data_IF_858867994573
#
_entry.id   IF_858867994573
#
_cell.length_a   1.000
_cell.length_b   1.000
_cell.length_c   1.000
_cell.angle_alpha   90.00
_cell.angle_beta   90.00
_cell.angle_gamma   90.00
#
_symmetry.space_group_name_H-M   'P 1'
#
loop_
_entity.id
_entity.type
_entity.pdbx_description
1 polymer ?
#
# COMPACT_ATOMS: atom_id res chain seq x y z
N UNK A 1 13.86 -66.28 -15.02
CA UNK A 1 13.30 -65.17 -14.50
C UNK A 1 14.23 -64.03 -13.90
N UNK A 2 14.56 -62.79 -14.51
CA UNK A 2 15.60 -62.14 -14.09
C UNK A 2 14.70 -60.95 -13.22
N UNK A 3 14.68 -59.97 -12.20
CA UNK A 3 13.60 -59.06 -11.60
C UNK A 3 14.32 -57.89 -12.11
N UNK A 4 13.29 -57.52 -12.72
CA UNK A 4 13.41 -55.55 -13.36
C UNK A 4 12.55 -54.54 -12.44
N UNK A 5 13.35 -54.17 -11.46
CA UNK A 5 12.47 -53.46 -9.99
C UNK A 5 13.77 -52.86 -9.90
N UNK A 6 14.56 -52.45 -9.92
CA UNK A 6 15.67 -51.58 -9.28
C UNK A 6 15.66 -50.08 -9.92
N UNK A 7 14.87 -50.05 -11.25
CA UNK A 7 15.04 -49.00 -11.77
C UNK A 7 14.25 -47.53 -11.63
N UNK A 8 13.21 -47.85 -11.50
CA UNK A 8 11.71 -47.23 -10.98
C UNK A 8 12.56 -46.06 -9.68
N UNK A 9 12.91 -46.65 -8.65
CA UNK A 9 12.95 -45.72 -7.79
C UNK A 9 14.67 -44.42 -8.28
N UNK A 10 15.68 -44.47 -8.53
CA UNK A 10 16.67 -44.02 -9.40
C UNK A 10 15.85 -42.90 -10.29
N UNK A 11 14.96 -42.82 -11.06
CA UNK A 11 14.37 -41.94 -11.93
C UNK A 11 13.96 -40.92 -10.80
N UNK A 12 13.13 -41.36 -9.95
CA UNK A 12 11.75 -40.59 -9.18
C UNK A 12 12.72 -39.96 -8.23
N UNK A 13 14.35 -39.96 -7.80
CA UNK A 13 14.75 -39.01 -7.58
C UNK A 13 15.26 -37.98 -7.71
N UNK A 14 16.00 -38.45 -9.18
CA UNK A 14 16.42 -37.42 -10.17
C UNK A 14 15.03 -36.33 -10.51
N UNK A 15 14.17 -36.82 -10.60
CA UNK A 15 12.70 -36.11 -10.97
C UNK A 15 12.51 -35.19 -9.58
N UNK A 16 12.80 -35.53 -8.42
CA UNK A 16 12.63 -34.49 -7.50
C UNK A 16 13.82 -33.50 -7.12
N UNK A 17 15.34 -34.07 -7.44
CA UNK A 17 16.16 -32.76 -7.40
C UNK A 17 16.15 -31.83 -9.02
N UNK A 18 15.66 -32.06 -9.57
CA UNK A 18 15.42 -31.07 -11.05
C UNK A 18 14.02 -29.89 -10.43
N UNK A 19 13.07 -30.29 -9.48
CA UNK A 19 12.11 -29.22 -8.89
C UNK A 19 12.70 -29.03 -8.11
N UNK A 20 14.01 -28.56 -7.59
CA UNK A 20 14.61 -28.10 -6.56
C UNK A 20 14.83 -26.83 -6.99
N UNK A 21 13.76 -25.68 -7.00
CA UNK A 21 13.30 -24.37 -7.20
C UNK A 21 14.44 -23.86 -6.53
N UNK A 22 15.65 -23.33 -7.20
CA UNK A 22 16.78 -22.51 -6.67
C UNK A 22 15.83 -21.06 -6.38
N UNK A 23 15.81 -20.95 -5.07
CA UNK A 23 15.11 -19.86 -4.63
C UNK A 23 16.33 -18.71 -4.60
N UNK A 24 16.42 -17.78 -5.67
CA UNK A 24 17.55 -16.63 -5.83
C UNK A 24 16.93 -16.03 -4.93
N UNK A 25 17.76 -15.72 -3.64
CA UNK A 25 17.58 -14.66 -2.66
C UNK A 25 17.69 -13.38 -3.78
N UNK A 26 16.86 -12.64 -3.44
CA UNK A 26 17.03 -11.05 -3.82
C UNK A 26 18.30 -10.30 -3.62
N UNK A 27 19.12 -10.05 -4.08
CA UNK A 27 20.01 -8.93 -3.77
C UNK A 27 19.58 -7.48 -3.43
N UNK A 28 19.36 -7.02 -2.46
CA UNK A 28 19.29 -5.80 -1.95
C UNK A 28 20.38 -5.03 -3.17
N UNK A 29 20.15 -4.00 -3.83
CA UNK A 29 20.53 -3.26 -5.00
C UNK A 29 21.72 -2.31 -4.02
N UNK A 30 22.97 -2.50 -4.40
CA UNK A 30 24.11 -0.79 -3.71
C UNK A 30 23.33 0.22 -3.82
N UNK A 31 23.60 0.95 -3.34
CA UNK A 31 23.08 2.40 -2.69
C UNK A 31 23.74 3.23 -4.05
N UNK A 32 22.71 4.23 -5.17
CA UNK A 32 23.28 4.32 -6.14
C UNK A 32 23.28 6.09 -5.79
N UNK A 33 24.55 6.85 -6.02
CA UNK A 33 23.99 8.64 -5.96
C UNK A 33 23.90 8.39 -4.12
N UNK A 34 23.15 9.72 -4.22
CA UNK A 34 22.26 10.47 -2.67
C UNK A 34 22.19 8.87 -2.38
N UNK A 35 21.80 8.93 -1.07
CA UNK A 35 21.12 7.53 -0.34
C UNK A 35 19.87 7.62 0.28
N UNK A 36 19.27 9.17 -0.24
CA UNK A 36 17.66 9.22 0.30
C UNK A 36 16.57 8.61 -0.78
N UNK A 37 16.94 8.57 -2.05
CA UNK A 37 16.14 8.12 -2.98
C UNK A 37 17.39 6.77 -4.21
N UNK A 38 16.61 5.87 -3.75
CA UNK A 38 16.87 4.85 -4.52
C UNK A 38 15.49 4.15 -5.70
N UNK A 39 15.71 4.90 -6.64
CA UNK A 39 14.47 4.00 -7.67
C UNK A 39 15.01 3.40 -8.69
N UNK A 40 14.91 1.89 -8.42
CA UNK A 40 15.04 1.14 -9.54
C UNK A 40 14.64 0.54 -10.41
N UNK A 41 12.83 0.72 -10.06
CA UNK A 41 11.76 0.62 -10.55
C UNK A 41 11.16 1.69 -11.91
N UNK A 42 12.02 2.87 -11.58
CA UNK A 42 11.78 4.13 -12.35
C UNK A 42 10.90 5.09 -12.41
N UNK A 43 10.04 4.66 -10.74
CA UNK A 43 8.67 5.14 -10.92
C UNK A 43 8.84 6.59 -10.53
N UNK A 44 9.84 7.41 -10.10
CA UNK A 44 9.79 8.68 -10.11
C UNK A 44 10.54 9.75 -11.17
N UNK A 45 10.15 10.95 -11.11
CA UNK A 45 10.28 11.61 -12.08
C UNK A 45 11.55 12.10 -11.60
N UNK A 46 12.81 13.06 -12.52
CA UNK A 46 13.47 13.88 -12.31
C UNK A 46 13.23 14.89 -11.49
N UNK A 47 12.55 15.58 -11.46
CA UNK A 47 11.63 16.69 -10.73
C UNK A 47 11.53 16.17 -8.80
N UNK A 48 10.77 15.22 -9.72
CA UNK A 48 10.54 14.57 -7.84
C UNK A 48 11.59 13.70 -7.00
N UNK A 49 11.99 12.98 -7.63
CA UNK A 49 13.08 13.04 -6.95
C UNK A 49 14.64 13.85 -6.38
N UNK A 50 14.38 15.05 -7.44
CA UNK A 50 15.07 15.96 -6.98
C UNK A 50 14.57 16.65 -5.89
N UNK A 51 13.21 17.15 -5.75
CA UNK A 51 12.20 17.46 -4.62
C UNK A 51 12.85 16.94 -3.13
N UNK A 52 12.18 15.44 -3.38
CA UNK A 52 12.99 14.38 -2.23
C UNK A 52 14.09 14.57 -1.31
N UNK A 53 14.76 14.91 -2.19
CA UNK A 53 16.49 14.35 -1.91
C UNK A 53 16.72 16.11 -1.25
N UNK A 54 15.90 16.87 -1.64
CA UNK A 54 16.36 18.47 -1.07
C UNK A 54 15.34 18.07 0.39
N UNK A 55 14.56 17.63 0.28
CA UNK A 55 13.66 17.16 1.69
C UNK A 55 14.54 16.63 2.73
N UNK A 56 14.64 15.06 2.14
CA UNK A 56 15.56 13.90 3.07
C UNK A 56 17.38 15.09 3.30
N UNK A 57 17.98 15.79 2.39
CA UNK A 57 19.35 16.20 3.01
C UNK A 57 18.83 17.43 4.47
N UNK A 58 18.01 18.38 4.08
CA UNK A 58 17.27 19.35 5.09
C UNK A 58 17.53 18.35 6.29
N UNK A 59 16.26 17.28 6.62
CA UNK A 59 16.08 16.16 7.43
C UNK A 59 17.29 15.55 7.93
N UNK A 60 18.41 15.36 7.29
CA UNK A 60 19.49 14.72 7.54
C UNK A 60 20.10 16.00 8.47
N UNK A 61 20.44 16.88 7.61
CA UNK A 61 21.35 18.37 8.32
C UNK A 61 21.06 18.66 9.64
N UNK A 62 19.66 18.63 9.79
CA UNK A 62 18.52 19.39 11.20
C UNK A 62 19.16 18.36 12.06
N UNK A 63 18.73 17.01 11.68
CA UNK A 63 18.17 15.91 12.87
C UNK A 63 19.19 15.26 12.95
N UNK A 64 20.23 14.60 12.25
CA UNK A 64 20.44 13.39 11.55
C UNK A 64 19.47 12.24 11.39
N UNK A 65 18.49 12.28 11.31
CA UNK A 65 17.22 11.61 10.55
C UNK A 65 17.38 11.33 9.26
N UNK A 66 17.37 9.96 8.67
CA UNK A 66 17.08 9.71 7.68
C UNK A 66 16.27 9.27 7.21
N UNK A 67 15.26 9.33 5.87
CA UNK A 67 14.39 9.16 5.26
C UNK A 67 14.50 8.68 3.64
N UNK A 68 14.45 6.92 3.43
CA UNK A 68 15.13 6.77 2.25
C UNK A 68 13.83 6.11 1.83
N UNK A 69 13.92 6.09 -0.39
CA UNK A 69 12.88 5.73 -1.00
C UNK A 69 13.80 4.25 -1.44
N UNK A 70 13.26 3.40 -1.21
CA UNK A 70 14.10 1.96 -1.84
C UNK A 70 12.77 1.70 -2.95
N UNK A 71 12.47 1.91 -4.38
CA UNK A 71 11.84 1.19 -5.38
C UNK A 71 12.52 -0.10 -6.14
N UNK A 72 12.03 -1.17 -6.15
CA UNK A 72 12.39 -2.46 -7.15
C UNK A 72 11.62 -2.95 -7.89
N UNK A 73 11.32 -3.16 -8.72
CA UNK A 73 11.35 -4.28 -10.00
C UNK A 73 10.29 -5.72 -9.18
N UNK A 74 11.60 -6.21 -8.10
CA UNK A 74 10.52 -7.35 -7.43
C UNK A 74 11.50 -8.02 -5.92
N UNK A 75 10.77 -8.66 -5.53
CA UNK A 75 11.79 -9.25 -4.19
C UNK A 75 11.88 -10.67 -4.65
N UNK A 76 11.84 -11.25 -5.91
CA UNK A 76 12.51 -12.38 -6.46
C UNK A 76 11.92 -13.69 -5.38
N UNK A 77 10.52 -13.79 -4.89
CA UNK A 77 10.29 -14.20 -3.85
C UNK A 77 10.64 -14.12 -2.72
N UNK A 78 11.17 -13.20 -2.10
CA UNK A 78 11.45 -13.11 -0.45
C UNK A 78 10.51 -12.13 0.21
N UNK A 79 10.66 -12.47 1.69
CA UNK A 79 9.37 -11.73 1.81
C UNK A 79 9.74 -10.48 2.24
N UNK A 80 9.11 -9.53 2.37
CA UNK A 80 8.91 -7.85 2.33
C UNK A 80 9.21 -7.34 3.72
N UNK A 81 9.11 -8.31 4.81
CA UNK A 81 9.78 -7.92 5.80
C UNK A 81 11.17 -8.32 5.55
N UNK A 82 11.85 -9.40 5.33
CA UNK A 82 13.09 -9.95 5.35
C UNK A 82 14.33 -8.50 4.23
N UNK A 83 13.71 -8.94 3.12
CA UNK A 83 14.19 -7.75 2.37
C UNK A 83 14.16 -6.28 2.54
N UNK A 84 12.63 -5.34 3.18
CA UNK A 84 13.13 -4.47 3.57
C UNK A 84 14.38 -4.03 5.20
N UNK A 85 14.01 -5.44 6.06
CA UNK A 85 15.40 -5.34 7.07
C UNK A 85 16.71 -5.73 6.57
N UNK A 86 16.93 -5.92 5.66
CA UNK A 86 18.03 -6.29 4.78
C UNK A 86 18.73 -5.00 4.45
N UNK A 87 17.86 -4.40 3.59
CA UNK A 87 18.49 -3.21 3.32
C UNK A 87 18.50 -2.19 3.43
N UNK A 88 17.64 -2.06 5.15
CA UNK A 88 17.71 -0.77 5.78
C UNK A 88 19.02 -1.10 6.97
N UNK A 89 19.34 -2.23 6.59
CA UNK A 89 20.70 -2.61 7.34
C UNK A 89 22.07 -2.46 6.64
N UNK A 90 22.03 -3.04 5.56
CA UNK A 90 22.58 -2.86 4.13
C UNK A 90 23.30 -1.33 3.85
N UNK A 91 22.03 -0.44 4.39
CA UNK A 91 22.35 1.06 3.48
C UNK A 91 22.61 1.48 5.14
N UNK A 92 22.49 1.13 6.26
CA UNK A 92 23.04 1.60 7.23
C UNK A 92 22.18 2.75 7.72
N UNK A 93 20.70 2.79 7.61
CA UNK A 93 19.96 3.96 7.74
C UNK A 93 19.92 4.40 9.33
N UNK A 94 20.03 5.63 9.55
CA UNK A 94 19.88 6.62 10.25
C UNK A 94 21.34 6.75 10.68
N UNK A 95 21.24 7.68 12.21
CA UNK A 95 22.74 7.59 12.74
C UNK A 95 22.88 6.60 13.99
N UNK A 96 24.12 5.95 13.80
CA UNK A 96 23.84 5.22 14.94
C UNK A 96 23.89 4.78 16.03
N UNK A 97 23.86 5.95 16.78
CA UNK A 97 23.66 6.32 18.21
C UNK A 97 21.85 6.24 18.13
N UNK A 98 21.43 7.51 17.15
CA UNK A 98 20.19 7.58 17.46
C UNK A 98 19.26 6.81 17.12
N UNK A 99 19.67 5.68 15.81
CA UNK A 99 18.83 4.55 14.79
C UNK A 99 17.41 5.07 14.39
N UNK A 100 17.59 6.20 14.23
CA UNK A 100 16.58 7.08 13.34
C UNK A 100 16.27 7.14 12.05
N UNK A 101 16.56 6.22 11.53
CA UNK A 101 16.43 6.12 10.03
C UNK A 101 14.69 5.28 9.70
N UNK A 102 14.67 5.25 9.04
CA UNK A 102 13.23 4.72 7.87
C UNK A 102 13.24 4.83 6.22
N UNK A 103 13.15 3.28 6.12
CA UNK A 103 12.97 3.02 4.74
C UNK A 103 11.49 2.78 4.34
N UNK A 104 11.16 3.54 3.40
CA UNK A 104 10.44 3.02 2.51
C UNK A 104 10.37 2.34 1.01
N UNK A 105 9.90 1.06 1.55
CA UNK A 105 10.24 0.16 0.35
C UNK A 105 8.56 0.06 -0.60
N UNK A 106 9.20 0.11 -1.48
CA UNK A 106 8.54 -0.22 -2.87
C UNK A 106 8.77 -1.99 -3.33
N UNK A 107 8.25 -2.62 -3.75
CA UNK A 107 8.42 -3.79 -5.08
C UNK A 107 7.20 -3.77 -5.97
N UNK A 108 7.46 -3.50 -7.27
CA UNK A 108 6.70 -3.17 -7.94
C UNK A 108 5.43 -4.34 -8.59
N UNK A 109 6.48 -5.08 -9.06
CA UNK A 109 5.94 -6.34 -9.83
C UNK A 109 5.25 -7.39 -8.65
N UNK A 110 5.85 -7.22 -7.09
CA UNK A 110 5.76 -8.29 -6.02
C UNK A 110 3.63 -7.69 -5.60
N UNK A 111 3.40 -6.41 -5.81
CA UNK A 111 2.76 -5.43 -5.37
C UNK A 111 2.33 -5.30 -3.65
N UNK A 112 4.27 -5.27 -3.11
CA UNK A 112 4.27 -4.96 -1.69
C UNK A 112 4.57 -3.51 -1.96
N UNK A 113 4.32 -2.82 -0.65
CA UNK A 113 5.03 -1.27 0.10
C UNK A 113 4.93 -1.77 1.79
N UNK A 114 5.95 -1.25 1.95
CA UNK A 114 6.67 -1.31 3.54
C UNK A 114 7.22 -0.63 3.91
N UNK A 115 7.11 0.14 5.27
CA UNK A 115 7.77 1.31 5.84
C UNK A 115 8.10 0.19 7.10
N UNK A 116 10.19 0.49 7.19
CA UNK A 116 10.62 -0.02 7.91
C UNK A 116 11.59 0.93 8.95
N UNK A 117 11.25 0.93 10.53
CA UNK A 117 11.49 2.47 10.90
C UNK A 117 12.66 1.86 11.65
N UNK A 118 13.61 2.93 12.30
CA UNK A 118 14.85 2.50 13.23
C UNK A 118 13.95 2.88 14.78
N UNK A 119 14.65 2.11 15.74
CA UNK A 119 14.13 2.51 17.29
C UNK A 119 13.95 3.81 17.68
N UNK A 120 15.20 4.46 17.39
CA UNK A 120 14.79 5.86 17.45
C UNK A 120 13.86 6.74 17.24
N UNK A 121 12.93 6.22 16.08
CA UNK A 121 12.18 6.84 15.61
C UNK A 121 10.69 6.02 16.45
N UNK A 122 10.70 5.02 16.54
CA UNK A 122 8.97 4.24 16.98
C UNK A 122 8.12 5.06 18.41
N UNK A 123 8.94 6.11 19.03
CA UNK A 123 8.18 6.93 19.40
C UNK A 123 6.98 8.00 18.60
N UNK A 124 7.67 8.03 17.24
CA UNK A 124 7.16 9.49 16.36
C UNK A 124 6.41 8.44 15.81
N UNK A 125 7.02 7.27 14.96
CA UNK A 125 6.50 5.78 14.02
C UNK A 125 6.23 4.92 14.37
N UNK A 126 5.19 4.55 15.49
CA UNK A 126 4.97 3.28 15.98
C UNK A 126 4.30 2.59 15.00
N UNK A 127 3.90 1.30 14.33
CA UNK A 127 3.74 0.24 13.83
C UNK A 127 1.95 0.83 13.77
N UNK A 128 1.38 1.16 14.64
CA UNK A 128 0.18 1.50 14.56
C UNK A 128 -0.33 2.63 13.26
N UNK A 129 0.50 3.63 13.60
CA UNK A 129 0.31 4.90 12.88
C UNK A 129 1.18 4.99 11.28
N UNK A 130 2.38 3.96 11.02
CA UNK A 130 3.07 3.83 10.05
C UNK A 130 1.58 2.98 8.95
N UNK A 131 1.48 2.12 9.82
CA UNK A 131 0.05 1.27 8.70
C UNK A 131 -1.25 2.33 8.45
N UNK A 132 -0.98 3.33 8.94
CA UNK A 132 -2.16 3.91 8.63
C UNK A 132 -1.70 5.17 8.00
N UNK A 133 -0.38 5.49 7.56
CA UNK A 133 0.46 6.00 7.01
C UNK A 133 0.18 5.65 5.58
N UNK A 134 0.51 4.31 5.38
CA UNK A 134 0.28 3.61 3.99
C UNK A 134 -0.89 3.52 4.03
N UNK A 135 -1.83 3.39 4.73
CA UNK A 135 -3.29 2.94 4.20
C UNK A 135 -4.11 4.35 3.62
N UNK A 136 -3.32 5.46 4.12
CA UNK A 136 -3.72 7.00 4.30
C UNK A 136 -3.31 7.62 2.13
N UNK A 137 -1.83 7.22 2.55
CA UNK A 137 -1.01 8.26 1.35
C UNK A 137 -0.64 7.34 0.61
N UNK A 138 -0.34 5.81 0.78
CA UNK A 138 0.17 4.67 -0.39
C UNK A 138 -1.16 4.20 -1.14
N UNK A 139 -1.75 3.53 -0.09
CA UNK A 139 -2.60 2.19 -0.98
C UNK A 139 -3.58 2.62 -2.35
N UNK A 140 -4.53 3.47 -1.93
CA UNK A 140 -5.34 4.28 -2.80
C UNK A 140 -4.62 4.41 -3.92
N UNK A 141 -3.21 5.31 -4.03
CA UNK A 141 -3.29 5.72 -5.03
C UNK A 141 -1.83 4.57 -5.55
N UNK A 142 -1.89 3.50 -4.83
CA UNK A 142 -1.05 2.24 -5.24
C UNK A 142 -2.25 1.23 -6.18
N UNK A 143 -3.21 1.30 -5.94
CA UNK A 143 -4.74 0.78 -6.80
C UNK A 143 -4.71 1.10 -7.84
N UNK A 144 -4.63 2.89 -7.69
CA UNK A 144 -4.80 3.60 -9.19
C UNK A 144 -3.69 3.53 -10.11
N UNK A 145 -2.69 2.51 -9.94
CA UNK A 145 -1.11 2.46 -10.60
C UNK A 145 -0.45 3.83 -10.92
N UNK A 146 -0.90 4.82 -9.48
CA UNK A 146 0.59 6.08 -9.57
C UNK A 146 0.78 5.84 -8.45
N UNK A 147 2.29 5.15 -8.53
CA UNK A 147 3.40 4.51 -7.79
C UNK A 147 4.24 5.99 -7.33
N UNK A 148 4.06 6.93 -8.07
CA UNK A 148 4.84 8.23 -7.81
C UNK A 148 4.59 8.74 -6.81
N UNK A 149 2.70 9.37 -6.62
CA UNK A 149 2.05 10.01 -5.59
C UNK A 149 2.34 9.10 -4.77
N UNK A 150 2.19 7.57 -4.97
CA UNK A 150 1.82 7.10 -3.40
C UNK A 150 2.96 7.12 -2.69
N UNK A 151 4.38 7.16 -3.40
CA UNK A 151 5.46 7.33 -2.73
C UNK A 151 5.78 8.81 -2.24
N UNK A 152 5.54 9.74 -3.39
CA UNK A 152 5.39 11.33 -2.83
C UNK A 152 5.07 11.50 -1.88
N UNK A 153 3.51 11.36 -1.63
CA UNK A 153 3.01 11.85 -0.16
C UNK A 153 3.35 10.79 0.73
N UNK A 154 3.38 9.77 0.50
CA UNK A 154 4.14 8.61 1.76
C UNK A 154 4.66 9.16 2.61
N UNK A 155 6.29 9.82 1.72
CA UNK A 155 7.30 10.24 1.99
C UNK A 155 7.40 11.45 2.92
N UNK A 156 6.59 12.17 2.41
CA UNK A 156 6.24 13.53 2.86
C UNK A 156 5.90 13.83 3.98
N UNK A 157 4.50 12.84 4.35
CA UNK A 157 3.73 12.51 5.58
C UNK A 157 4.89 11.53 6.85
N UNK A 158 5.91 11.00 6.53
CA UNK A 158 6.77 11.18 6.98
C UNK A 158 7.60 11.80 7.73
N UNK A 159 8.38 12.42 6.66
CA UNK A 159 9.08 13.87 6.91
C UNK A 159 8.18 14.76 7.57
N UNK A 160 7.18 14.74 7.70
CA UNK A 160 5.77 15.35 8.39
C UNK A 160 6.39 15.20 10.27
N UNK A 161 6.04 13.54 10.35
CA UNK A 161 5.84 13.51 11.77
C UNK A 161 7.41 13.43 12.03
N UNK A 162 8.42 13.08 11.69
CA UNK A 162 9.42 13.04 11.83
C UNK A 162 10.04 14.48 12.28
N UNK A 163 9.85 15.26 11.25
CA UNK A 163 9.85 16.80 11.41
C UNK A 163 9.66 17.04 12.98
N UNK A 164 8.27 16.74 13.08
CA UNK A 164 7.28 17.38 14.48
C UNK A 164 8.06 16.48 16.07
N UNK A 165 8.81 15.53 15.04
CA UNK A 165 9.27 14.86 16.73
C UNK A 165 10.73 15.55 16.84
N UNK A 166 11.02 16.31 16.42
CA UNK A 166 12.62 17.10 16.51
C UNK A 166 11.93 18.63 16.67
N UNK A 167 10.62 18.66 16.76
CA UNK A 167 10.40 20.31 16.58
C UNK A 167 10.95 21.20 15.21
N UNK A 168 10.62 20.50 14.44
CA UNK A 168 11.01 21.39 13.59
C UNK A 168 9.86 22.49 12.55
N UNK A 169 9.98 23.56 12.44
CA UNK A 169 9.24 24.01 11.97
C UNK A 169 8.67 23.87 10.45
N UNK A 170 9.31 22.98 9.73
CA UNK A 170 9.68 22.72 8.25
C UNK A 170 8.15 21.82 8.24
N UNK A 171 7.28 22.07 7.50
CA UNK A 171 6.28 21.08 6.75
C UNK A 171 5.76 21.07 5.34
N UNK A 172 5.76 20.23 5.14
CA UNK A 172 5.29 19.71 3.33
C UNK A 172 3.62 19.27 3.50
N UNK A 173 3.33 19.79 2.04
CA UNK A 173 1.82 19.81 2.03
C UNK A 173 1.47 18.28 1.52
N UNK A 174 0.95 17.87 2.48
CA UNK A 174 0.82 15.96 1.85
C UNK A 174 -0.65 16.22 1.94
N UNK A 175 -1.25 15.59 0.49
CA UNK A 175 -2.57 15.01 0.38
C UNK A 175 -2.79 13.63 0.50
N UNK A 176 -3.50 13.65 1.66
CA UNK A 176 -4.46 12.40 2.23
C UNK A 176 -5.11 12.18 0.29
N UNK A 177 -5.09 10.73 0.16
CA UNK A 177 -5.98 10.57 -0.50
C UNK A 177 -7.04 10.95 0.05
N UNK A 178 -8.06 12.02 -0.74
CA UNK A 178 -9.28 11.81 -0.72
C UNK A 178 -9.76 11.58 -2.34
N UNK A 179 -10.70 10.82 -2.11
CA UNK A 179 -11.45 10.15 -3.73
C UNK A 179 -12.07 11.45 -4.03
N UNK A 180 -11.57 11.90 -5.33
CA UNK A 180 -12.60 12.45 -6.27
C UNK A 180 -13.69 12.24 -5.91
N UNK A 181 -14.40 12.80 -4.94
CA UNK A 181 -16.14 12.62 -5.02
C UNK A 181 -16.48 12.73 -6.01
N UNK A 182 -16.62 12.10 -7.42
CA UNK A 182 -17.46 12.00 -8.51
C UNK A 182 -18.64 13.15 -8.04
N UNK A 183 -18.07 14.03 -8.58
CA UNK A 183 -19.14 15.05 -8.17
C UNK A 183 -20.54 14.58 -8.60
N UNK A 184 -21.39 14.24 -7.88
CA UNK A 184 -22.87 13.51 -7.43
C UNK A 184 -22.74 14.30 -8.72
N UNK A 185 -24.09 13.21 -9.75
CA UNK A 185 -25.08 13.97 -11.11
C UNK A 185 -25.01 15.63 -10.50
N UNK A 186 -24.97 16.50 -11.79
CA UNK A 186 -25.38 17.82 -11.37
C UNK A 186 -26.50 18.34 -10.65
N UNK A 187 -26.84 19.49 -9.85
CA UNK A 187 -28.05 19.54 -9.94
C UNK A 187 -29.15 19.51 -10.71
N UNK A 188 -28.54 19.80 -12.05
CA UNK A 188 -29.22 19.81 -13.03
C UNK A 188 -29.25 18.48 -13.80
N UNK A 189 -28.80 17.96 -13.77
CA UNK A 189 -28.94 16.39 -14.02
C UNK A 189 -29.57 15.47 -12.75
N UNK A 190 -29.87 15.57 -11.56
CA UNK A 190 -30.71 15.43 -10.88
C UNK A 190 -31.90 15.75 -11.26
N UNK A 191 -32.36 16.87 -11.41
CA UNK A 191 -33.67 17.91 -11.65
C UNK A 191 -34.01 17.07 -12.57
N UNK A 192 -33.12 16.74 -13.97
CA UNK A 192 -33.78 16.35 -15.34
C UNK A 192 -33.93 14.80 -14.99
N UNK A 193 -33.30 14.13 -14.53
CA UNK A 193 -34.10 12.70 -13.91
C UNK A 193 -35.12 12.30 -13.06
N UNK A 194 -34.95 13.43 -12.27
CA UNK A 194 -36.33 13.52 -11.24
C UNK A 194 -37.69 13.85 -12.53
N UNK A 195 -37.48 14.33 -13.17
CA UNK A 195 -38.80 15.39 -14.07
C UNK A 195 -39.09 14.11 -14.66
N UNK A 196 -37.94 13.25 -15.84
CA UNK A 196 -38.37 12.37 -16.47
C UNK A 196 -39.16 11.30 -15.38
N UNK A 197 -38.46 10.74 -14.06
CA UNK A 197 -38.93 10.03 -13.42
C UNK A 197 -40.50 10.25 -13.17
N UNK A 198 -40.60 11.79 -12.91
CA UNK A 198 -42.36 12.24 -12.48
C UNK A 198 -42.89 12.21 -13.33
N UNK A 199 -42.65 12.17 -14.56
CA UNK A 199 -43.13 12.49 -16.25
C UNK A 199 -43.54 10.58 -16.27
N UNK A 200 -42.36 9.48 -16.04
CA UNK A 200 -43.10 8.46 -16.48
C UNK A 200 -43.98 7.82 -15.27
N UNK A 201 -44.04 8.10 -14.37
CA UNK A 201 -45.07 8.02 -12.94
C UNK A 201 -46.34 8.28 -13.15
N UNK A 202 -46.45 9.97 -13.83
CA UNK A 202 -47.57 10.43 -14.06
C UNK A 202 -48.47 9.32 -15.13
N UNK A 203 -47.38 8.89 -16.75
CA UNK A 203 -47.70 8.27 -17.30
C UNK A 203 -48.46 6.95 -17.00
N UNK A 204 -47.44 6.56 -16.12
CA UNK A 204 -48.08 5.19 -15.33
C UNK A 204 -49.44 5.18 -14.72
N UNK A 205 -49.64 6.27 -13.80
CA UNK A 205 -51.07 6.50 -13.30
C UNK A 205 -52.02 6.59 -14.26
N UNK A 206 -51.82 7.63 -15.40
CA UNK A 206 -52.84 7.75 -16.60
C UNK A 206 -53.40 6.71 -17.14
N UNK A 207 -52.60 6.16 -17.66
CA UNK A 207 -52.43 5.62 -18.68
C UNK A 207 -52.86 3.63 -18.57
N UNK A 208 -52.09 3.29 -17.51
CA UNK A 208 -51.68 2.00 -17.02
C UNK A 208 -51.71 1.35 -15.46
N UNK A 209 -52.70 2.55 -14.92
CA UNK A 209 -53.20 2.27 -13.53
C UNK A 209 -52.64 2.48 -12.74
N UNK A 210 -51.61 2.94 -12.61
CA UNK A 210 -50.26 2.46 -11.49
C UNK A 210 -49.37 1.78 -11.76
N UNK A 211 -49.88 0.12 -12.54
CA UNK A 211 -49.34 -1.25 -12.61
C UNK A 211 -47.55 -1.15 -12.52
N UNK A 212 -47.18 -0.25 -13.70
CA UNK A 212 -45.39 -0.55 -13.23
C UNK A 212 -45.13 -0.16 -12.17
N UNK A 213 -45.58 1.28 -11.42
CA UNK A 213 -45.23 2.29 -10.52
C UNK A 213 -45.47 0.80 -9.26
N UNK A 214 -46.39 0.64 -9.08
CA UNK A 214 -46.44 -0.71 -8.44
C UNK A 214 -46.00 -1.86 -8.36
N UNK A 215 -45.26 -2.91 -9.32
CA UNK A 215 -44.35 -3.69 -9.80
C UNK A 215 -42.87 -3.49 -9.08
N UNK A 216 -42.83 -1.94 -9.18
CA UNK A 216 -41.43 -1.45 -8.80
C UNK A 216 -41.14 -1.09 -7.62
N UNK A 217 -42.31 -0.53 -6.98
CA UNK A 217 -42.30 -1.25 -5.48
C UNK A 217 -42.44 -2.20 -4.60
N UNK A 218 -43.00 -3.09 -5.09
CA UNK A 218 -42.78 -4.21 -4.73
C UNK A 218 -41.76 -5.22 -4.91
N UNK A 219 -41.01 -5.21 -5.70
CA UNK A 219 -39.79 -5.46 -6.09
C UNK A 219 -38.74 -4.48 -5.23
N UNK A 220 -38.62 -3.25 -5.20
CA UNK A 220 -37.87 -2.58 -4.00
C UNK A 220 -38.21 -2.97 -2.65
N UNK A 221 -39.30 -3.40 -1.90
CA UNK A 221 -39.57 -3.50 -0.83
C UNK A 221 -38.84 -5.28 -0.90
N UNK A 222 -38.78 -5.83 -1.44
CA UNK A 222 -37.97 -7.26 -1.37
C UNK A 222 -36.82 -7.44 -1.42
N UNK A 223 -36.25 -6.40 -2.00
CA UNK A 223 -34.47 -5.96 -1.90
C UNK A 223 -34.80 -5.14 -0.71
N UNK A 224 -35.11 -4.04 -0.37
CA UNK A 224 -35.07 -3.44 1.12
C UNK A 224 -35.36 -4.57 2.64
N UNK A 225 -36.23 -5.51 2.20
CA UNK A 225 -36.03 -6.55 3.25
C UNK A 225 -34.91 -7.46 3.39
N UNK A 226 -34.68 -7.68 2.48
CA UNK A 226 -33.32 -8.73 2.33
C UNK A 226 -32.03 -8.18 2.52
N UNK A 227 -31.88 -6.90 3.60
CA UNK A 227 -30.27 -6.65 4.22
C UNK A 227 -30.97 -6.93 5.70
N UNK A 228 -31.64 -7.52 6.68
CA UNK A 228 -31.16 -8.00 7.85
C UNK A 228 -30.84 -9.29 7.73
N UNK A 229 -29.47 -9.76 7.90
CA UNK A 229 -29.26 -11.07 8.20
C UNK A 229 -28.21 -11.26 8.87
N UNK A 230 -27.86 -11.50 10.21
CA UNK A 230 -26.84 -11.64 11.14
C UNK A 230 -25.05 -11.84 10.59
N UNK A 231 -24.38 -11.89 10.97
CA UNK A 231 -22.72 -13.16 11.34
C UNK A 231 -22.15 -12.39 12.16
N UNK A 232 -22.48 -12.87 13.31
CA UNK A 232 -21.36 -12.40 14.65
C UNK A 232 -20.23 -13.69 13.92
N UNK A 233 -19.25 -13.04 14.14
CA UNK A 233 -17.80 -14.67 13.74
C UNK A 233 -16.60 -13.86 14.95
N UNK A 234 -16.30 -14.58 15.85
CA UNK A 234 -15.29 -14.65 16.48
C UNK A 234 -14.14 -14.42 15.78
N UNK A 235 -13.49 -13.82 16.08
CA UNK A 235 -11.73 -13.28 15.71
C UNK A 235 -10.98 -13.01 17.01
N UNK A 236 -10.35 -13.56 17.53
CA UNK A 236 -9.61 -14.62 17.61
C UNK A 236 -7.80 -14.27 17.88
N UNK A 237 -7.30 -13.40 18.44
CA UNK A 237 -5.97 -13.09 18.58
C UNK A 237 -4.86 -14.15 18.32
N UNK A 238 -3.60 -13.43 18.83
CA UNK A 238 -2.21 -14.03 18.78
C UNK A 238 -1.36 -13.68 17.74
N UNK A 239 -0.46 -12.65 17.93
CA UNK A 239 0.69 -13.50 19.20
C UNK A 239 1.98 -12.24 19.13
N UNK A 240 2.84 -11.59 19.39
CA UNK A 240 3.61 -10.86 19.60
C UNK A 240 5.14 -11.00 19.51
N UNK A 241 6.27 -9.77 19.13
CA UNK A 241 7.09 -10.30 19.60
C UNK A 241 8.46 -10.33 17.77
N UNK A 242 8.79 -8.96 17.43
CA UNK A 242 9.90 -9.09 16.50
C UNK A 242 10.24 -7.58 16.44
N UNK A 243 11.33 -7.33 17.43
CA UNK A 243 12.69 -6.44 16.96
C UNK A 243 12.85 -5.39 16.27
N UNK A 244 11.72 -4.56 16.25
CA UNK A 244 11.37 -3.28 15.38
C UNK A 244 10.17 -2.43 14.42
N UNK A 245 9.98 -1.37 14.78
CA UNK A 245 8.85 -1.06 14.39
C UNK A 245 8.77 -0.83 12.52
N UNK A 246 7.54 -0.74 11.83
CA UNK A 246 7.56 -1.19 10.99
C UNK A 246 5.92 -1.87 10.25
N UNK A 247 5.38 -1.68 9.00
CA UNK A 247 4.02 -1.81 8.71
C UNK A 247 4.65 -2.20 6.73
N UNK A 248 3.60 -3.11 6.59
CA UNK A 248 3.65 -3.96 4.89
C UNK A 248 1.97 -3.85 4.84
N UNK A 249 1.86 -3.43 3.39
CA UNK A 249 0.54 -4.00 2.45
C UNK A 249 1.28 -4.41 1.55
N UNK A 250 -0.18 -4.66 1.13
CA UNK A 250 -0.17 -5.27 -0.82
C UNK A 250 -1.36 -4.44 -0.95
N UNK A 251 -1.38 -4.60 -2.51
CA UNK A 251 -2.36 -3.86 -3.46
C UNK A 251 -2.73 -4.93 -4.65
#
# INVERSE_FOLDING_TARGET
MKPVHSIFPSFLIILFCLLSNQAHAANVPAPVGDIYIQDFAEVLSKEQKKELNELGTLLDEQTGAQIVILSVDSLQGQQVEEFALEAFRQYKLGDAQKNNGVLLLLALNDRKIRIEVGYGLEGALPDGKVGRILQSYALPYLEEENFSMALMNTYKQLFNEVSAEYKLDNRTDTKAFEPETSDGPSLITIIIFSLIALGIVFLDMRFLGGALTLSILRMLAVILSRGGGGGNGPRGGGGGSSGGGGASRGW
#
